data_IF_052801844491
#
_entry.id   IF_052801844491
#
_cell.length_a   1.000
_cell.length_b   1.000
_cell.length_c   1.000
_cell.angle_alpha   90.00
_cell.angle_beta   90.00
_cell.angle_gamma   90.00
#
_symmetry.space_group_name_H-M   'P 1'
#
loop_
_entity.id
_entity.type
_entity.pdbx_description
1 polymer ?
#
# COMPACT_ATOMS: atom_id res chain seq x y z
N UNK A 1 6.29 37.12 -13.58
CA UNK A 1 5.36 35.37 -14.08
C UNK A 1 5.60 34.53 -13.32
N UNK A 2 4.97 34.23 -12.13
CA UNK A 2 5.49 33.11 -11.81
C UNK A 2 4.66 31.99 -11.76
N UNK A 3 5.42 31.02 -12.35
CA UNK A 3 4.74 29.36 -12.52
C UNK A 3 4.52 29.04 -10.85
N UNK A 4 3.31 28.53 -10.83
CA UNK A 4 2.61 28.08 -9.28
C UNK A 4 3.68 26.34 -9.33
N UNK A 5 4.30 25.79 -8.41
CA UNK A 5 4.83 25.33 -7.62
C UNK A 5 4.10 24.01 -7.54
N UNK A 6 3.89 22.42 -8.33
CA UNK A 6 3.67 21.71 -8.48
C UNK A 6 3.62 21.31 -7.30
N UNK A 7 2.51 21.78 -6.43
CA UNK A 7 2.29 20.74 -5.07
C UNK A 7 1.19 19.32 -5.40
N UNK A 8 2.18 18.48 -5.15
CA UNK A 8 2.14 17.03 -5.57
C UNK A 8 1.11 16.65 -4.18
N UNK A 9 0.03 17.04 -5.01
CA UNK A 9 -1.23 16.51 -3.94
C UNK A 9 -1.14 14.83 -3.80
N UNK A 10 -0.62 14.58 -2.80
CA UNK A 10 -0.51 13.27 -2.49
C UNK A 10 -1.54 13.16 -1.41
N UNK A 11 -2.79 13.08 -2.42
CA UNK A 11 -4.57 12.74 -1.77
C UNK A 11 -4.13 11.76 -0.74
N UNK A 12 -4.50 12.09 0.28
CA UNK A 12 -4.32 10.76 1.97
C UNK A 12 -5.59 10.78 1.63
N UNK A 13 -6.31 9.59 1.46
CA UNK A 13 -7.67 9.62 1.71
C UNK A 13 -7.76 7.95 2.44
N UNK A 14 -8.82 8.43 3.40
CA UNK A 14 -9.26 7.42 3.93
C UNK A 14 -10.00 6.99 3.92
N UNK A 15 -9.90 5.52 3.67
CA UNK A 15 -10.50 4.18 2.44
C UNK A 15 -11.00 2.83 3.43
N UNK A 16 -11.86 2.11 3.25
CA UNK A 16 -12.26 0.97 4.20
C UNK A 16 -12.15 0.36 3.07
N UNK A 17 -11.25 -1.25 3.06
CA UNK A 17 -11.45 -1.80 2.39
C UNK A 17 -11.61 -3.11 3.07
N UNK A 18 -12.11 -4.26 2.24
CA UNK A 18 -12.35 -5.79 3.15
C UNK A 18 -11.77 -6.79 2.04
N UNK A 19 -11.61 -7.58 2.72
CA UNK A 19 -10.57 -8.99 2.07
C UNK A 19 -9.87 -9.98 2.96
N UNK A 20 -9.00 -10.70 2.35
CA UNK A 20 -8.56 -11.84 3.13
C UNK A 20 -6.91 -11.45 4.04
N UNK A 21 -6.86 -11.58 4.96
CA UNK A 21 -5.75 -11.32 5.84
C UNK A 21 -4.68 -12.38 5.40
N UNK A 22 -3.46 -11.81 4.98
CA UNK A 22 -2.49 -12.55 4.26
C UNK A 22 -1.09 -12.49 4.61
N UNK A 23 -0.66 -13.34 5.06
CA UNK A 23 1.71 -12.71 5.43
C UNK A 23 1.97 -12.73 3.87
N UNK A 24 2.97 -12.08 3.57
CA UNK A 24 3.74 -11.58 2.33
C UNK A 24 5.04 -11.70 2.91
N UNK A 25 6.07 -11.97 2.35
CA UNK A 25 7.18 -11.49 2.38
C UNK A 25 7.85 -10.25 3.16
N UNK A 26 7.38 -9.05 2.92
CA UNK A 26 7.59 -7.80 2.95
C UNK A 26 6.71 -7.33 4.28
N UNK A 27 5.83 -8.30 4.80
CA UNK A 27 4.66 -7.93 5.66
C UNK A 27 3.52 -8.55 5.65
N UNK A 28 2.75 -7.73 6.30
CA UNK A 28 1.07 -7.94 6.38
C UNK A 28 0.31 -7.40 4.74
N UNK A 29 0.23 -8.65 4.66
CA UNK A 29 -1.09 -7.74 3.37
C UNK A 29 -2.55 -8.04 3.64
N UNK A 30 -3.69 -6.96 2.79
CA UNK A 30 -4.88 -7.07 2.45
C UNK A 30 -5.21 -8.04 0.87
N UNK A 31 -5.39 -9.09 0.95
CA UNK A 31 -5.97 -9.66 -0.28
C UNK A 31 -7.57 -9.07 -0.70
N UNK A 32 -7.80 -8.32 -1.58
CA UNK A 32 -9.31 -8.22 -1.98
C UNK A 32 -10.19 -8.63 -3.09
N UNK A 33 -9.39 -9.86 -3.87
CA UNK A 33 -10.02 -10.48 -5.05
C UNK A 33 -8.49 -11.40 -5.71
N UNK A 34 -8.26 -11.71 -6.84
CA UNK A 34 -7.46 -12.45 -7.20
C UNK A 34 -6.61 -11.73 -8.19
N UNK A 35 -7.64 -10.86 -8.87
CA UNK A 35 -7.03 -9.64 -9.51
C UNK A 35 -6.54 -8.56 -9.56
N UNK A 36 -6.88 -8.12 -7.96
CA UNK A 36 -6.19 -7.02 -7.78
C UNK A 36 -4.97 -7.01 -6.88
N UNK A 37 -4.04 -5.74 -7.00
CA UNK A 37 -2.83 -5.87 -5.95
C UNK A 37 -3.10 -6.01 -4.66
N UNK A 38 -2.38 -6.29 -3.68
CA UNK A 38 -1.97 -6.97 -2.56
C UNK A 38 -2.01 -5.23 -1.93
N UNK A 39 -3.02 -4.82 -0.49
CA UNK A 39 -2.35 -3.88 -0.43
C UNK A 39 -1.76 -4.06 0.97
N UNK A 40 -0.32 -3.76 1.19
CA UNK A 40 0.41 -3.53 2.03
C UNK A 40 -0.45 -2.91 3.49
N UNK A 41 -0.07 -3.84 4.74
CA UNK A 41 -0.53 -2.77 6.50
C UNK A 41 0.36 -1.94 6.50
N UNK A 42 0.84 -1.12 6.73
CA UNK A 42 1.96 -0.01 7.64
C UNK A 42 1.90 -0.42 9.08
N UNK A 43 3.57 -0.74 9.32
CA UNK A 43 3.78 -1.14 10.55
C UNK A 43 3.20 -2.45 11.14
N UNK A 44 2.73 -3.48 10.10
CA UNK A 44 2.26 -4.71 10.78
C UNK A 44 2.84 -5.53 9.68
N UNK A 45 3.78 -6.25 10.58
CA UNK A 45 4.99 -7.51 10.00
C UNK A 45 4.05 -8.39 9.79
N UNK A 46 2.97 -9.26 9.92
CA UNK A 46 1.93 -10.33 10.67
C UNK A 46 0.71 -9.91 11.19
N UNK A 47 -0.20 -10.83 10.68
CA UNK A 47 -1.67 -10.75 10.94
C UNK A 47 -2.08 -11.80 11.95
N UNK A 48 -0.86 -12.59 12.11
CA UNK A 48 -0.92 -13.73 13.27
C UNK A 48 -1.83 -14.45 13.19
N UNK A 49 -2.67 -14.52 14.61
CA UNK A 49 -4.33 -15.33 14.61
C UNK A 49 -5.12 -15.02 13.40
N UNK A 50 -5.10 -13.73 12.58
CA UNK A 50 -6.55 -13.18 11.93
C UNK A 50 -5.61 -13.73 10.19
N UNK A 51 -5.04 -14.43 9.79
CA UNK A 51 -4.24 -15.13 9.17
C UNK A 51 -4.85 -15.62 7.76
N UNK A 52 -5.41 -15.39 7.04
CA UNK A 52 -6.66 -16.29 5.99
C UNK A 52 -7.89 -16.22 6.57
N UNK A 53 -7.89 -14.97 7.66
CA UNK A 53 -10.17 -14.57 7.77
C UNK A 53 -9.99 -13.70 6.56
N UNK A 54 -11.35 -13.14 6.74
CA UNK A 54 -12.12 -12.27 6.29
C UNK A 54 -12.05 -10.80 7.23
N UNK A 55 -11.47 -10.09 6.75
CA UNK A 55 -11.37 -8.75 7.51
C UNK A 55 -11.66 -7.51 6.89
N UNK A 56 -12.27 -6.63 7.52
CA UNK A 56 -12.34 -5.31 7.35
C UNK A 56 -11.16 -4.11 7.53
N UNK A 57 -10.56 -3.75 6.99
CA UNK A 57 -9.29 -2.77 7.54
C UNK A 57 -9.78 -1.07 7.03
N UNK A 58 -9.75 -0.25 8.15
CA UNK A 58 -9.66 1.00 7.80
C UNK A 58 -8.43 1.48 8.01
N UNK A 59 -8.22 2.39 7.11
CA UNK A 59 -7.02 3.33 7.29
C UNK A 59 -7.02 4.55 6.06
N UNK A 60 -5.58 5.33 6.10
CA UNK A 60 -5.15 6.28 4.93
C UNK A 60 -4.28 5.78 4.15
N UNK A 61 -4.98 5.24 2.73
CA UNK A 61 -4.48 4.87 1.29
C UNK A 61 -3.57 5.57 0.98
N UNK A 62 -2.38 5.51 0.69
CA UNK A 62 -0.84 5.75 0.50
C UNK A 62 -0.78 5.30 -1.26
N UNK A 63 -0.94 5.80 -2.45
CA UNK A 63 -0.32 5.03 -3.25
C UNK A 63 1.11 5.49 -4.20
N UNK A 64 2.14 4.56 -2.60
CA UNK A 64 3.26 5.23 -3.20
C UNK A 64 3.84 4.73 -4.37
N UNK A 65 3.42 5.11 -6.04
CA UNK A 65 4.25 5.12 -6.71
C UNK A 65 5.99 5.16 -6.34
N UNK A 66 6.29 3.91 -6.47
CA UNK A 66 7.48 4.10 -6.97
C UNK A 66 8.05 4.52 -8.18
N UNK A 67 7.85 5.89 -8.53
CA UNK A 67 8.41 6.43 -9.68
C UNK A 67 10.08 6.50 -9.45
N UNK A 68 10.84 5.55 -9.80
CA UNK A 68 12.29 5.97 -9.52
C UNK A 68 12.81 7.29 -9.32
N UNK A 69 13.00 8.11 -8.38
CA UNK A 69 13.87 9.45 -8.07
C UNK A 69 14.93 9.16 -8.68
N UNK A 70 15.18 9.99 -9.51
CA UNK A 70 16.76 9.99 -10.67
C UNK A 70 17.55 10.50 -9.51
N UNK A 71 17.98 9.18 -8.10
CA UNK A 71 19.04 9.69 -7.52
C UNK A 71 20.25 9.10 -7.91
N UNK A 72 20.68 10.16 -8.72
CA UNK A 72 22.16 9.90 -9.26
C UNK A 72 22.42 8.63 -9.44
N UNK A 73 23.21 8.02 -10.29
CA UNK A 73 23.99 6.66 -9.95
C UNK A 73 23.31 5.09 -10.94
N UNK A 74 24.11 4.94 -11.92
CA UNK A 74 23.21 3.61 -12.72
C UNK A 74 23.10 2.36 -12.16
N UNK A 75 22.39 2.31 -11.72
CA UNK A 75 21.77 1.03 -11.14
C UNK A 75 20.41 0.60 -11.94
N UNK A 76 20.78 -0.50 -12.88
CA UNK A 76 19.77 -0.92 -14.07
C UNK A 76 18.59 -1.04 -13.40
N UNK A 77 17.52 -0.52 -13.18
CA UNK A 77 15.92 -0.58 -12.54
C UNK A 77 15.81 -2.61 -13.39
N UNK A 78 15.48 -3.01 -12.58
CA UNK A 78 14.45 -4.16 -13.61
C UNK A 78 13.37 -3.74 -13.14
N UNK A 79 13.00 -2.75 -13.47
CA UNK A 79 11.62 -2.99 -15.01
C UNK A 79 10.24 -3.47 -14.56
N UNK A 80 10.03 -3.34 -13.42
CA UNK A 80 8.33 -3.97 -13.05
C UNK A 80 8.00 -2.32 -12.52
N UNK A 81 7.12 -1.45 -13.42
CA UNK A 81 6.28 -0.53 -12.18
C UNK A 81 5.45 -1.20 -11.84
N UNK A 82 5.50 -1.11 -10.83
CA UNK A 82 4.29 -1.76 -9.23
C UNK A 82 4.22 -0.66 -8.72
N UNK A 83 2.83 0.13 -8.70
CA UNK A 83 2.34 0.51 -7.61
C UNK A 83 2.08 -0.46 -6.31
N UNK A 84 2.52 0.24 -5.17
CA UNK A 84 2.50 -0.91 -4.49
C UNK A 84 1.53 0.22 -3.50
N UNK A 85 -0.04 -0.53 -2.95
CA UNK A 85 -0.85 0.44 -2.49
C UNK A 85 -0.30 0.05 -0.87
N UNK A 86 -0.32 1.11 -0.01
CA UNK A 86 0.13 1.03 1.74
C UNK A 86 -1.11 1.83 2.30
N UNK A 87 -1.32 1.05 3.47
CA UNK A 87 -2.27 1.46 4.26
C UNK A 87 -1.49 1.67 5.53
N UNK A 88 -1.65 3.13 5.88
CA UNK A 88 -1.42 3.71 6.77
C UNK A 88 -2.04 4.07 8.01
N UNK A 89 -1.97 4.06 9.28
CA UNK A 89 -3.25 4.62 10.24
C UNK A 89 -4.02 3.16 10.58
N UNK A 90 -3.44 2.32 10.18
CA UNK A 90 -4.59 1.21 9.59
C UNK A 90 -5.05 0.61 10.87
N UNK A 91 -6.54 0.38 10.59
CA UNK A 91 -7.19 -0.24 12.34
C UNK A 91 -8.31 -1.55 11.08
N UNK A 92 -8.85 -2.45 12.04
CA UNK A 92 -9.26 -3.42 11.27
C UNK A 92 -10.41 -4.24 12.36
N UNK A 93 -11.38 -4.89 11.71
CA UNK A 93 -12.24 -6.15 12.66
C UNK A 93 -12.18 -7.12 11.51
N UNK A 94 -12.57 -8.42 11.98
CA UNK A 94 -13.16 -9.64 11.35
C UNK A 94 -14.39 -9.41 10.93
N UNK A 95 -14.80 -10.19 10.17
CA UNK A 95 -16.12 -9.85 9.37
C UNK A 95 -16.49 -11.34 9.70
#
# INVERSE_FOLDING_TARGET
MSEPASESMSTERVVSLRGTARNAHAGAVLVRGEQEPPVYIAGLAEWGELADREVEVVGVLSEDRITPEPSTGPLPSHGVPGTIHLLLDASWRTL
#
